data_IF_068703141182
#
_entry.id   IF_068703141182
#
_cell.length_a   1.000
_cell.length_b   1.000
_cell.length_c   1.000
_cell.angle_alpha   90.00
_cell.angle_beta   90.00
_cell.angle_gamma   90.00
#
_symmetry.space_group_name_H-M   'P 1'
#
loop_
_entity.id
_entity.type
_entity.pdbx_description
1 polymer ?
#
# COMPACT_ATOMS: atom_id res chain seq x y z
N UNK A 1 4.69 20.58 -15.92
CA UNK A 1 4.46 19.10 -16.24
C UNK A 1 3.12 19.13 -15.77
N UNK A 2 2.17 19.01 -16.80
CA UNK A 2 0.58 18.43 -16.59
C UNK A 2 0.78 17.07 -15.98
N UNK A 3 -0.19 16.69 -15.57
CA UNK A 3 -0.62 15.05 -15.07
C UNK A 3 -1.72 15.25 -15.74
N UNK A 4 -2.34 14.92 -17.07
CA UNK A 4 -3.61 14.18 -17.69
C UNK A 4 -4.40 16.00 -17.52
N UNK A 5 -3.35 16.89 -18.28
CA UNK A 5 -4.02 18.12 -18.37
C UNK A 5 -4.30 18.95 -17.33
N UNK A 6 -4.19 18.42 -16.02
CA UNK A 6 -4.60 18.99 -14.46
C UNK A 6 -2.76 19.47 -14.08
N UNK A 7 -2.66 20.36 -13.46
CA UNK A 7 -1.73 20.81 -12.89
C UNK A 7 -1.79 19.86 -11.40
N UNK A 8 -0.56 19.68 -11.05
CA UNK A 8 -0.41 18.52 -10.32
C UNK A 8 -0.20 19.06 -8.79
N UNK A 9 -1.40 19.15 -8.10
CA UNK A 9 -0.96 19.33 -6.46
C UNK A 9 0.20 18.55 -6.28
N UNK A 10 1.70 19.16 -6.30
CA UNK A 10 2.40 18.23 -5.26
C UNK A 10 2.84 18.89 -3.96
N UNK A 11 2.91 18.28 -3.10
CA UNK A 11 3.14 18.28 -1.62
C UNK A 11 4.70 17.87 -1.30
N UNK A 12 5.15 18.51 -1.12
CA UNK A 12 6.09 18.46 -0.37
C UNK A 12 6.42 17.78 1.11
N UNK A 13 6.79 16.58 1.29
CA UNK A 13 6.71 15.97 2.75
C UNK A 13 8.17 16.64 2.73
N UNK A 14 8.45 17.27 3.80
CA UNK A 14 10.10 18.07 4.23
C UNK A 14 10.15 17.23 6.09
N UNK A 15 8.97 16.06 5.98
CA UNK A 15 9.27 15.63 7.23
C UNK A 15 10.14 13.65 7.39
N UNK A 16 11.07 13.37 8.17
CA UNK A 16 11.67 12.30 8.35
C UNK A 16 10.51 10.85 8.15
N UNK A 17 10.52 10.51 7.45
CA UNK A 17 9.44 8.83 7.10
C UNK A 17 10.44 8.51 8.47
N UNK A 18 9.78 8.26 9.15
CA UNK A 18 10.15 7.08 10.59
C UNK A 18 10.54 5.82 9.90
N UNK A 19 11.62 5.60 9.54
CA UNK A 19 11.97 4.04 9.00
C UNK A 19 12.05 2.53 10.81
N UNK A 20 11.61 1.57 10.45
CA UNK A 20 11.97 0.62 11.45
C UNK A 20 10.21 0.31 12.32
N UNK A 21 9.04 1.27 12.24
CA UNK A 21 7.79 1.24 12.89
C UNK A 21 7.60 -0.41 12.01
N UNK A 22 7.46 -1.86 13.01
CA UNK A 22 6.99 -3.09 13.05
C UNK A 22 5.40 -2.96 12.99
N UNK A 23 4.82 -3.20 12.12
CA UNK A 23 3.22 -3.44 12.10
C UNK A 23 2.98 -4.68 13.47
N UNK A 24 2.04 -4.07 14.35
CA UNK A 24 1.82 -5.32 15.16
C UNK A 24 0.94 -6.27 14.39
N UNK A 25 1.30 -7.81 15.54
CA UNK A 25 0.07 -8.95 14.61
C UNK A 25 -0.91 -8.19 14.15
N UNK A 26 -1.98 -7.04 14.61
CA UNK A 26 -3.11 -7.13 14.74
C UNK A 26 -3.71 -6.53 13.82
N UNK A 27 -3.00 -5.11 13.34
CA UNK A 27 -2.56 -4.56 12.72
C UNK A 27 -2.56 -5.31 10.57
N UNK A 28 -1.81 -6.17 10.76
CA UNK A 28 -0.72 -7.28 10.17
C UNK A 28 -1.92 -7.87 9.47
N UNK A 29 -3.06 -8.29 10.46
CA UNK A 29 -3.60 -9.29 10.05
C UNK A 29 -5.19 -8.38 9.28
N UNK A 30 -5.44 -7.50 9.65
CA UNK A 30 -6.81 -6.60 8.59
C UNK A 30 -5.73 -6.83 7.58
N UNK A 31 -4.41 -6.10 7.11
CA UNK A 31 -3.95 -6.44 5.84
C UNK A 31 -4.31 -7.87 4.80
N UNK A 32 -3.79 -8.74 5.87
CA UNK A 32 -3.54 -10.39 5.78
C UNK A 32 -5.27 -10.70 5.12
N UNK A 33 -6.03 -10.01 6.02
CA UNK A 33 -7.58 -10.37 5.17
C UNK A 33 -7.90 -10.13 3.97
N UNK A 34 -7.22 -8.69 3.55
CA UNK A 34 -7.26 -8.65 2.28
C UNK A 34 -6.38 -8.94 1.18
N UNK A 35 -5.27 -9.62 1.74
CA UNK A 35 -4.17 -10.00 0.97
C UNK A 35 -4.70 -11.32 0.16
N UNK A 36 -5.19 -11.51 -1.16
CA UNK A 36 -5.41 -13.05 -1.58
C UNK A 36 -4.18 -13.54 -2.35
N UNK A 37 -3.62 -14.83 -1.45
CA UNK A 37 -2.65 -15.40 -1.60
C UNK A 37 -2.72 -16.86 -2.89
N UNK A 38 -2.90 -16.67 -4.19
CA UNK A 38 -2.46 -17.99 -5.07
C UNK A 38 -1.34 -19.07 -4.46
N UNK A 39 -1.70 -20.03 -3.71
CA UNK A 39 -0.76 -21.00 -3.69
C UNK A 39 -0.09 -22.12 -5.01
N UNK A 40 -0.49 -21.09 -6.25
CA UNK A 40 0.16 -21.71 -7.67
C UNK A 40 1.14 -20.94 -7.91
N UNK A 41 1.43 -19.39 -7.63
CA UNK A 41 2.40 -18.69 -7.43
C UNK A 41 3.34 -18.00 -6.95
N UNK A 42 4.64 -17.54 -7.17
CA UNK A 42 5.84 -17.54 -6.51
C UNK A 42 5.55 -16.72 -5.15
N UNK A 43 6.23 -16.11 -3.95
CA UNK A 43 6.35 -16.01 -2.74
C UNK A 43 5.45 -14.61 -2.73
N UNK A 44 6.07 -13.93 -3.37
CA UNK A 44 5.39 -12.39 -3.90
C UNK A 44 3.84 -12.22 -4.55
N UNK A 45 3.66 -13.03 -5.21
CA UNK A 45 2.52 -13.09 -6.00
C UNK A 45 1.19 -13.16 -4.43
N UNK A 46 0.70 -11.36 -5.03
CA UNK A 46 -0.41 -11.24 -3.70
C UNK A 46 -1.21 -10.32 -4.80
N UNK A 47 -2.57 -10.81 -5.04
CA UNK A 47 -3.60 -9.60 -5.26
C UNK A 47 -4.35 -8.75 -3.99
N UNK A 48 -4.55 -7.52 -4.10
CA UNK A 48 -5.49 -7.12 -3.01
C UNK A 48 -5.86 -6.24 -3.78
N UNK A 49 -7.21 -6.51 -3.54
CA UNK A 49 -8.69 -6.02 -3.84
C UNK A 49 -8.68 -4.45 -3.62
N UNK A 50 -9.27 -3.34 -4.18
CA UNK A 50 -9.98 -2.37 -3.64
C UNK A 50 -10.84 -2.53 -2.96
N UNK A 51 -10.74 -1.85 -1.75
CA UNK A 51 -11.76 -1.89 -0.94
C UNK A 51 -12.40 -0.59 -1.30
N UNK A 52 -13.93 -0.89 -1.86
CA UNK A 52 -14.58 0.18 -2.58
C UNK A 52 -15.43 0.37 -1.60
N UNK A 53 -15.70 1.92 -0.96
CA UNK A 53 -16.13 2.49 0.01
C UNK A 53 -17.51 3.68 -0.54
#
# INVERSE_FOLDING_TARGET
>A
MTWNGVHPAVHLIDKVYQKGVKLTKKAMKICEERIKRLGKLPKWDVTIEPAFW
#
